data_IF_671445905422
#
_entry.id   IF_671445905422
#
_cell.length_a   1.000
_cell.length_b   1.000
_cell.length_c   1.000
_cell.angle_alpha   90.00
_cell.angle_beta   90.00
_cell.angle_gamma   90.00
#
_symmetry.space_group_name_H-M   'P 1'
#
loop_
_entity.id
_entity.type
_entity.pdbx_description
1 polymer ?
#
# COMPACT_ATOMS: atom_id res chain seq x y z
N UNK A 1 40.27 23.31 -15.93
CA UNK A 1 39.54 22.11 -16.07
C UNK A 1 38.60 21.43 -15.61
N UNK A 2 37.15 21.90 -16.44
CA UNK A 2 36.00 21.63 -15.66
C UNK A 2 35.64 19.85 -15.67
N UNK A 3 35.16 19.14 -14.56
CA UNK A 3 34.67 17.84 -14.76
C UNK A 3 33.17 17.28 -15.02
N UNK A 4 32.84 16.74 -15.69
CA UNK A 4 31.14 16.98 -16.35
C UNK A 4 30.76 16.14 -15.18
N UNK A 5 29.67 17.14 -14.48
CA UNK A 5 28.75 16.52 -13.74
C UNK A 5 28.04 15.33 -13.80
N UNK A 6 27.30 14.59 -12.85
CA UNK A 6 26.92 13.73 -13.02
C UNK A 6 25.32 13.91 -13.01
N UNK A 7 24.58 13.57 -14.15
CA UNK A 7 23.70 14.07 -14.43
C UNK A 7 22.40 13.07 -13.03
N UNK A 8 21.82 13.87 -12.42
CA UNK A 8 20.98 13.70 -11.46
C UNK A 8 19.63 12.28 -11.79
N UNK A 9 19.46 10.94 -11.49
CA UNK A 9 18.87 10.04 -11.88
C UNK A 9 17.85 9.67 -10.43
N UNK A 10 17.15 10.91 -10.88
CA UNK A 10 16.10 11.09 -9.59
C UNK A 10 14.06 10.73 -9.96
N UNK A 11 14.12 10.97 -11.38
CA UNK A 11 12.79 11.37 -11.40
C UNK A 11 11.52 10.29 -11.80
N UNK A 12 12.20 9.03 -12.26
CA UNK A 12 11.21 8.18 -12.57
C UNK A 12 10.35 7.34 -10.75
N UNK A 13 11.56 7.35 -10.22
CA UNK A 13 11.15 6.57 -8.68
C UNK A 13 10.50 7.53 -7.49
N UNK A 14 10.59 8.53 -7.67
CA UNK A 14 9.69 9.82 -7.64
C UNK A 14 8.10 9.97 -8.03
N UNK A 15 8.15 9.47 -8.99
CA UNK A 15 6.82 9.59 -9.70
C UNK A 15 5.65 8.29 -9.49
N UNK A 16 6.78 7.13 -9.79
CA UNK A 16 6.08 5.96 -9.10
C UNK A 16 5.79 5.88 -7.70
N UNK A 17 6.74 6.26 -6.87
CA UNK A 17 6.21 6.58 -5.37
C UNK A 17 4.66 7.26 -4.92
N UNK A 18 4.80 9.08 -5.86
CA UNK A 18 3.92 9.18 -5.72
C UNK A 18 2.34 8.38 -6.24
N UNK A 19 2.42 7.91 -7.74
CA UNK A 19 1.06 6.99 -7.92
C UNK A 19 0.67 5.87 -6.75
N UNK A 20 1.95 5.21 -6.21
CA UNK A 20 1.90 4.18 -4.96
C UNK A 20 1.09 4.54 -3.87
N UNK A 21 1.63 6.02 -3.48
CA UNK A 21 0.76 6.51 -2.21
C UNK A 21 -0.89 6.14 -2.45
N UNK A 22 -1.25 7.34 -3.89
CA UNK A 22 -2.37 7.44 -4.01
C UNK A 22 -3.56 6.45 -3.96
N UNK A 23 -2.50 5.25 -4.53
CA UNK A 23 -3.01 3.79 -5.20
C UNK A 23 -3.53 3.07 -3.30
N UNK A 24 -2.40 3.33 -2.12
CA UNK A 24 -2.79 3.08 -1.48
C UNK A 24 -4.06 4.14 -0.44
N UNK A 25 -3.88 4.69 -0.58
CA UNK A 25 -4.87 5.78 0.03
C UNK A 25 -6.22 5.21 -0.38
N UNK A 26 -6.58 5.42 -2.01
CA UNK A 26 -7.87 4.56 -2.12
C UNK A 26 -7.74 3.08 -2.00
N UNK A 27 -7.17 2.26 -2.07
CA UNK A 27 -7.44 0.82 -1.37
C UNK A 27 -7.55 1.06 -0.21
N UNK A 28 -6.96 2.11 1.01
CA UNK A 28 -7.03 1.58 2.40
C UNK A 28 -8.38 2.06 2.80
N UNK A 29 -9.13 2.97 2.12
CA UNK A 29 -10.91 2.89 2.25
C UNK A 29 -11.14 1.84 2.11
N UNK A 30 -11.07 1.38 1.73
CA UNK A 30 -11.89 -0.05 1.13
C UNK A 30 -11.36 -1.34 1.76
N UNK A 31 -10.09 -1.12 2.26
CA UNK A 31 -9.43 -2.88 3.34
C UNK A 31 -9.82 -2.45 4.31
N UNK A 32 -9.60 -1.02 5.17
CA UNK A 32 -9.31 -0.84 6.47
C UNK A 32 -10.43 -1.47 7.52
N UNK A 33 -11.44 -1.89 7.19
CA UNK A 33 -12.22 -2.66 7.92
C UNK A 33 -11.62 -4.17 8.31
N UNK A 34 -11.00 -4.58 7.46
CA UNK A 34 -10.46 -6.15 7.32
C UNK A 34 -9.13 -6.18 8.41
N UNK A 35 -8.39 -4.88 8.66
CA UNK A 35 -7.60 -5.10 9.59
C UNK A 35 -8.01 -5.22 10.74
N UNK A 36 -9.49 -4.66 11.05
CA UNK A 36 -9.79 -4.24 12.23
C UNK A 36 -10.19 -6.22 13.11
N UNK A 37 -9.38 -6.05 14.37
CA UNK A 37 -9.95 -7.31 15.05
C UNK A 37 -11.32 -7.66 15.30
N UNK A 38 -11.73 -6.30 15.42
CA UNK A 38 -13.48 -6.95 15.59
C UNK A 38 -14.42 -7.61 14.35
N UNK A 39 -13.22 -7.21 13.17
CA UNK A 39 -13.84 -7.76 11.61
C UNK A 39 -13.15 -9.14 11.67
N UNK A 40 -12.64 -9.77 12.19
CA UNK A 40 -11.54 -11.18 12.40
C UNK A 40 -12.64 -12.09 12.38
N UNK A 41 -12.02 -13.27 11.27
CA UNK A 41 -13.21 -13.99 11.37
C UNK A 41 -11.99 -15.06 11.99
N UNK A 42 -12.84 -15.51 13.68
CA UNK A 42 -12.37 -16.21 14.10
C UNK A 42 -11.20 -16.01 14.14
N UNK A 43 -10.10 -14.99 14.78
CA UNK A 43 -9.62 -14.76 15.40
C UNK A 43 -8.21 -14.58 14.30
N UNK A 44 -8.50 -15.05 12.78
CA UNK A 44 -7.99 -14.69 11.57
C UNK A 44 -8.11 -13.41 11.24
N UNK A 45 -6.83 -13.07 10.48
CA UNK A 45 -6.52 -11.59 9.79
C UNK A 45 -7.46 -11.45 8.20
N UNK A 46 -8.59 -10.89 7.72
CA UNK A 46 -8.75 -10.88 6.38
C UNK A 46 -7.95 -10.64 5.65
N UNK A 47 -6.75 -10.88 5.83
CA UNK A 47 -5.58 -10.34 4.84
C UNK A 47 -5.90 -10.37 3.25
N UNK A 48 -6.15 -11.88 2.98
CA UNK A 48 -6.50 -12.99 1.72
C UNK A 48 -7.77 -11.84 1.34
N UNK A 49 -8.28 -11.45 1.53
CA UNK A 49 -9.87 -10.56 1.28
C UNK A 49 -9.42 -9.58 0.96
N UNK A 50 -8.83 -8.56 1.87
CA UNK A 50 -8.19 -7.57 1.19
C UNK A 50 -7.10 -7.52 -0.10
N UNK A 51 -6.84 -8.55 -0.17
CA UNK A 51 -5.94 -8.57 -1.00
C UNK A 51 -6.32 -8.89 -2.50
N UNK A 52 -7.50 -9.60 -2.21
CA UNK A 52 -8.73 -9.80 -3.62
C UNK A 52 -9.49 -8.59 -4.05
N UNK A 53 -10.16 -7.88 -2.80
CA UNK A 53 -10.59 -6.88 -2.94
C UNK A 53 -9.82 -5.49 -3.65
N UNK A 54 -8.75 -5.86 -3.47
CA UNK A 54 -7.59 -4.65 -3.89
C UNK A 54 -7.37 -5.05 -5.46
N UNK A 55 -7.08 -6.51 -5.52
CA UNK A 55 -7.21 -6.73 -6.96
C UNK A 55 -8.50 -6.50 -7.92
N UNK A 56 -9.54 -6.64 -7.17
CA UNK A 56 -11.04 -6.15 -7.85
C UNK A 56 -11.21 -4.85 -8.28
N UNK A 57 -10.72 -4.05 -7.28
CA UNK A 57 -10.94 -2.66 -7.59
C UNK A 57 -9.81 -1.99 -8.30
N UNK A 58 -8.35 -2.63 -8.32
CA UNK A 58 -7.75 -2.17 -9.42
C UNK A 58 -6.97 -3.77 -10.01
N UNK A 59 -7.46 -3.44 -11.21
CA UNK A 59 -7.06 -5.01 -11.98
C UNK A 59 -5.75 -4.47 -12.80
N UNK A 60 -5.43 -2.87 -12.59
CA UNK A 60 -4.28 -2.66 -13.37
C UNK A 60 -2.75 -3.06 -12.80
N UNK A 61 -3.08 -3.26 -11.85
CA UNK A 61 -1.91 -2.83 -10.85
C UNK A 61 -1.41 -4.23 -10.99
N UNK A 62 0.40 -4.58 -10.59
CA UNK A 62 0.98 -6.26 -10.64
C UNK A 62 0.72 -6.44 -9.73
N UNK A 63 0.55 -8.31 -9.11
CA UNK A 63 0.48 -9.03 -8.02
C UNK A 63 1.37 -8.50 -7.01
N UNK A 64 2.32 -8.12 -7.02
CA UNK A 64 3.70 -7.17 -6.35
C UNK A 64 2.85 -6.42 -5.68
N UNK A 65 2.33 -5.31 -5.95
CA UNK A 65 2.12 -3.73 -6.29
C UNK A 65 0.83 -3.93 -5.28
N UNK A 66 0.02 -4.82 -5.41
CA UNK A 66 -1.14 -5.37 -4.69
C UNK A 66 -0.85 -6.16 -2.97
N UNK A 67 0.51 -6.34 -3.02
CA UNK A 67 1.14 -6.84 -2.06
C UNK A 67 1.78 -5.54 -1.54
N UNK A 68 2.52 -4.70 -1.44
CA UNK A 68 2.97 -3.18 -0.80
C UNK A 68 1.81 -2.51 -0.55
N UNK A 69 0.74 -2.86 -1.54
CA UNK A 69 -0.44 -1.98 -0.85
C UNK A 69 -1.10 -2.41 0.08
N UNK A 70 -1.38 -3.29 0.47
CA UNK A 70 -2.15 -4.30 1.18
C UNK A 70 -1.20 -4.14 2.56
N UNK A 71 0.14 -4.41 2.09
CA UNK A 71 1.41 -4.39 3.22
C UNK A 71 1.20 -2.83 4.05
N UNK A 72 1.19 -1.79 3.53
CA UNK A 72 1.15 -0.71 3.42
C UNK A 72 0.38 -0.31 4.42
N UNK A 73 -1.27 -0.82 3.83
CA UNK A 73 -2.58 -0.54 4.79
C UNK A 73 -2.30 -1.11 5.78
N UNK A 74 -2.10 -2.28 6.13
CA UNK A 74 -2.01 -2.80 7.75
C UNK A 74 -0.65 -2.46 8.05
N UNK A 75 0.30 -1.74 8.28
CA UNK A 75 1.04 -0.88 9.29
C UNK A 75 0.29 0.23 9.58
N UNK A 76 -0.09 1.26 8.46
CA UNK A 76 -1.26 2.37 8.94
C UNK A 76 -2.01 2.09 9.89
N UNK A 77 -2.79 0.94 9.36
CA UNK A 77 -3.84 0.91 10.54
C UNK A 77 -3.19 0.73 11.66
N UNK A 78 -2.02 -0.63 11.99
CA UNK A 78 -1.13 -0.74 13.13
C UNK A 78 -1.09 0.79 13.87
N UNK A 79 -0.74 1.39 13.13
CA UNK A 79 0.37 2.83 13.70
C UNK A 79 -0.94 3.49 14.09
N UNK A 80 -1.59 3.61 12.95
CA UNK A 80 -2.81 5.04 14.12
C UNK A 80 -3.70 4.01 15.28
N UNK A 81 -3.74 2.28 15.53
CA UNK A 81 -4.51 1.90 16.61
C UNK A 81 -3.50 1.72 17.68
N UNK A 82 -2.44 1.35 17.58
CA UNK A 82 -1.69 1.11 18.63
C UNK A 82 -1.52 2.80 19.51
N UNK A 83 -2.56 2.36 20.63
CA UNK A 83 -1.75 3.32 21.88
C UNK A 83 -0.82 3.72 22.37
N UNK A 84 -0.22 4.70 22.06
CA UNK A 84 0.95 5.36 22.46
C UNK A 84 1.46 5.39 24.21
#
# INVERSE_FOLDING_TARGET
MIAPGTPMSTSPERRKNLSLRELVDKAYLIIEPFFDPANAWNGQSLEHLAYRVVRENLPDISPAEVQVIVSAAARIYRSKHIPR
#
